data_IF_502889203099
#
_entry.id   IF_502889203099
#
_cell.length_a   1.000
_cell.length_b   1.000
_cell.length_c   1.000
_cell.angle_alpha   90.00
_cell.angle_beta   90.00
_cell.angle_gamma   90.00
#
_symmetry.space_group_name_H-M   'P 1'
#
loop_
_entity.id
_entity.type
_entity.pdbx_description
1 polymer ?
#
# COMPACT_ATOMS: atom_id res chain seq x y z
N UNK A 1 13.55 6.60 3.46
CA UNK A 1 12.95 4.85 2.92
C UNK A 1 12.71 4.72 1.67
N UNK A 2 13.48 4.92 0.84
CA UNK A 2 13.21 5.05 -0.32
C UNK A 2 12.94 3.41 -1.00
N UNK A 3 13.42 2.71 -0.59
CA UNK A 3 13.27 1.29 -0.91
C UNK A 3 12.75 0.29 -0.26
N UNK A 4 12.42 0.31 1.19
CA UNK A 4 11.37 -0.41 1.93
C UNK A 4 10.08 0.37 1.17
N UNK A 5 9.71 1.71 0.55
CA UNK A 5 8.65 2.08 0.15
C UNK A 5 8.32 1.80 -1.52
N UNK A 6 9.69 1.32 -1.71
CA UNK A 6 9.18 0.52 -3.20
C UNK A 6 8.72 -1.07 -3.13
N UNK A 7 9.61 -1.59 -1.99
CA UNK A 7 8.79 -2.79 -1.67
C UNK A 7 7.16 -2.97 -1.19
N UNK A 8 7.11 -1.87 -0.40
CA UNK A 8 5.99 -1.87 0.22
C UNK A 8 4.92 -1.66 -0.75
N UNK A 9 5.14 -0.90 -1.60
CA UNK A 9 4.10 -0.58 -2.73
C UNK A 9 3.89 -1.43 -4.01
N UNK A 10 5.46 -2.02 -3.77
CA UNK A 10 5.09 -3.70 -4.67
C UNK A 10 4.20 -4.71 -4.26
N UNK A 11 4.39 -4.84 -3.04
CA UNK A 11 3.42 -5.62 -2.30
C UNK A 11 1.81 -5.34 -2.41
N UNK A 12 1.77 -3.91 -2.01
CA UNK A 12 0.40 -3.69 -1.38
C UNK A 12 -0.36 -3.74 -3.26
N UNK A 13 0.45 -3.29 -4.35
CA UNK A 13 -0.23 -3.84 -5.74
C UNK A 13 -0.73 -5.28 -6.17
N UNK A 14 -0.21 -6.46 -5.34
CA UNK A 14 -0.12 -7.76 -5.48
C UNK A 14 -1.65 -7.62 -4.73
N UNK A 15 -1.72 -6.79 -3.42
CA UNK A 15 -2.89 -7.58 -2.55
C UNK A 15 -4.57 -6.87 -3.64
N UNK A 16 -5.53 -7.97 -3.42
CA UNK A 16 -7.04 -7.89 -3.35
C UNK A 16 -7.77 -6.89 -3.11
N UNK A 17 -8.37 -6.00 -3.45
CA UNK A 17 -9.50 -5.48 -2.30
C UNK A 17 -10.65 -6.31 -2.47
N UNK A 18 -10.73 -6.87 -1.51
CA UNK A 18 -11.93 -7.92 -1.38
C UNK A 18 -13.15 -6.96 -0.54
N UNK A 19 -14.15 -7.01 -1.34
CA UNK A 19 -15.49 -6.31 -0.01
C UNK A 19 -15.88 -7.09 0.53
N UNK A 20 -16.82 -6.95 1.87
CA UNK A 20 -17.08 -8.20 2.69
C UNK A 20 -18.24 -9.17 1.97
N UNK A 21 -18.69 -9.17 1.41
CA UNK A 21 -19.72 -9.70 0.49
C UNK A 21 -18.81 -11.29 -0.31
N UNK A 22 -17.37 -10.54 -0.53
CA UNK A 22 -16.18 -11.69 -0.77
C UNK A 22 -16.10 -11.10 -2.90
N UNK A 23 -16.59 -9.80 -3.38
CA UNK A 23 -16.26 -9.54 -4.46
C UNK A 23 -15.21 -8.70 -4.43
N UNK A 24 -14.47 -9.05 -5.53
CA UNK A 24 -12.98 -8.39 -5.86
C UNK A 24 -13.79 -6.92 -6.28
N UNK A 25 -12.81 -5.67 -5.79
CA UNK A 25 -13.24 -4.42 -6.31
C UNK A 25 -12.29 -3.88 -6.98
N UNK A 26 -12.15 -2.54 -7.85
CA UNK A 26 -10.98 -1.82 -7.82
C UNK A 26 -10.57 -1.52 -6.75
N UNK A 27 -8.52 -1.63 -7.09
CA UNK A 27 -7.76 -0.92 -6.28
C UNK A 27 -7.71 0.75 -6.11
N UNK A 28 -8.19 1.34 -4.91
CA UNK A 28 -8.41 2.60 -5.06
C UNK A 28 -6.48 3.29 -4.34
N UNK A 29 -6.84 4.60 -4.89
CA UNK A 29 -5.97 5.37 -3.98
C UNK A 29 -5.58 5.36 -2.39
N UNK A 30 -6.58 5.37 -1.50
CA UNK A 30 -6.39 4.71 -0.57
C UNK A 30 -6.49 3.17 0.25
N UNK A 31 -6.79 2.33 -1.00
CA UNK A 31 -6.54 1.08 -0.66
C UNK A 31 -5.23 0.36 -0.35
N UNK A 32 -4.46 1.48 -1.47
CA UNK A 32 -2.39 1.14 -1.69
C UNK A 32 -2.13 1.55 -0.43
N UNK A 33 -2.64 3.40 -0.08
CA UNK A 33 -2.11 3.74 0.90
C UNK A 33 -2.35 2.31 2.17
N UNK A 34 -3.35 2.18 2.43
CA UNK A 34 -3.35 1.28 3.82
C UNK A 34 -2.63 -0.10 3.53
N UNK A 35 -2.78 -0.77 2.15
CA UNK A 35 -1.76 -1.71 1.93
C UNK A 35 -0.19 -1.59 2.71
N UNK A 36 0.56 -0.11 2.03
CA UNK A 36 1.53 0.14 1.97
C UNK A 36 1.86 0.20 4.44
N UNK A 37 0.69 0.59 4.64
CA UNK A 37 0.91 0.91 5.82
C UNK A 37 1.03 -0.57 6.74
N UNK A 38 0.20 -1.16 6.08
CA UNK A 38 -0.04 -2.78 6.97
C UNK A 38 1.39 -3.31 6.86
N UNK A 39 1.54 -3.29 5.54
CA UNK A 39 3.53 -3.82 5.41
C UNK A 39 4.29 -3.29 6.03
N UNK A 40 4.18 -1.83 6.42
CA UNK A 40 5.12 -1.51 6.88
C UNK A 40 4.85 -1.42 8.54
N UNK A 41 3.84 -2.00 9.44
CA UNK A 41 3.24 -2.65 10.28
C UNK A 41 4.00 -3.90 10.75
N UNK A 42 3.69 -4.71 9.64
CA UNK A 42 3.89 -5.88 10.25
C UNK A 42 5.55 -6.28 9.88
N UNK A 43 6.29 -5.32 9.51
CA UNK A 43 7.65 -5.53 8.92
C UNK A 43 8.22 -4.52 10.11
N UNK A 44 7.82 -3.88 11.23
CA UNK A 44 8.15 -2.71 12.01
C UNK A 44 9.00 -2.04 11.05
N UNK A 45 8.33 -1.56 10.58
CA UNK A 45 8.88 -0.41 9.51
C UNK A 45 8.34 1.03 10.17
N UNK A 46 9.26 1.84 11.10
CA UNK A 46 8.63 3.58 11.32
C UNK A 46 8.52 4.21 10.24
N UNK A 47 7.42 4.72 10.17
CA UNK A 47 7.00 5.61 9.11
C UNK A 47 5.79 6.78 9.79
N UNK A 48 6.24 8.43 9.03
CA UNK A 48 5.32 9.27 9.20
C UNK A 48 4.01 9.42 8.61
N UNK A 49 3.09 9.94 9.24
CA UNK A 49 1.93 10.25 8.07
C UNK A 49 2.39 10.07 6.58
N UNK A 50 1.67 9.74 5.44
CA UNK A 50 1.94 9.65 3.95
C UNK A 50 0.70 9.83 3.09
N UNK A 51 0.66 10.17 1.80
CA UNK A 51 -0.46 10.42 1.21
C UNK A 51 -0.46 9.63 0.12
N UNK A 52 -0.96 9.24 -1.22
CA UNK A 52 -1.12 8.31 -2.23
C UNK A 52 -0.43 9.27 -3.12
N UNK A 53 -0.12 10.44 -2.89
CA UNK A 53 0.68 11.61 -3.78
C UNK A 53 2.45 11.46 -3.46
N UNK A 54 2.79 11.07 -2.68
CA UNK A 54 4.04 10.32 -1.73
C UNK A 54 4.37 8.87 -2.42
N UNK A 55 3.25 8.34 -2.64
CA UNK A 55 3.68 6.89 -3.35
C UNK A 55 3.86 6.66 -4.33
N UNK A 56 3.07 7.46 -5.35
CA UNK A 56 3.30 7.90 -7.01
C UNK A 56 4.70 7.44 -7.52
N UNK A 57 5.62 8.30 -6.88
CA UNK A 57 7.15 7.99 -7.46
C UNK A 57 7.41 6.36 -7.90
N UNK A 58 6.86 5.65 -6.96
CA UNK A 58 6.89 4.32 -6.91
C UNK A 58 6.05 3.27 -7.65
N UNK A 59 5.03 4.26 -7.89
CA UNK A 59 4.04 3.07 -9.25
C UNK A 59 4.59 2.63 -10.33
N UNK A 60 5.64 2.43 -10.42
CA UNK A 60 6.29 2.41 -12.34
C UNK A 60 6.62 0.96 -12.22
#
# INVERSE_FOLDING_TARGET
>A
MPTQTQEAVSWALTQKNISDLGYEMEQTPSFIVEKVREYFNDHNIEYNTFSYDDLEPYLI
#
